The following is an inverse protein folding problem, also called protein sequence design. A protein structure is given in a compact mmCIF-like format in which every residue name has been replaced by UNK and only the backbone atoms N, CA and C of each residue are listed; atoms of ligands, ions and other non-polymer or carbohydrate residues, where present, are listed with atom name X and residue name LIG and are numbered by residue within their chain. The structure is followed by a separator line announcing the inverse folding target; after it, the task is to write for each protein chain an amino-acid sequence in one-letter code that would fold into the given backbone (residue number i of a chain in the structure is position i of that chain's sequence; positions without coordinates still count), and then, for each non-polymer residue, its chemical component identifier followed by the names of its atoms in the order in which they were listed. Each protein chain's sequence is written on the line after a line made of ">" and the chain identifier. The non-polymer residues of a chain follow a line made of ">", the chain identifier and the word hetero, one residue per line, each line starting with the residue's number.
data_IF_892165022360
#
_entry.id   IF_892165022360
#
_cell.length_a   1.000
_cell.length_b   1.000
_cell.length_c   1.000
_cell.angle_alpha   90.00
_cell.angle_beta   90.00
_cell.angle_gamma   90.00
#
_symmetry.space_group_name_H-M   'P 1'
#
loop_
_entity.id
_entity.type
_entity.pdbx_description
1 polymer ?
#
# COMPACT_ATOMS: atom_id res chain seq x y z
N UNK A 1 9.25 -0.09 -22.27
CA UNK A 1 9.88 -1.35 -21.25
C UNK A 1 8.14 -1.95 -21.14
N UNK A 2 8.86 -3.18 -20.85
CA UNK A 2 7.47 -3.61 -20.61
C UNK A 2 7.31 -4.06 -18.94
N UNK A 3 7.29 -3.55 -17.90
CA UNK A 3 7.12 -3.54 -16.48
C UNK A 3 6.23 -4.78 -15.93
N UNK A 4 6.75 -5.10 -14.78
CA UNK A 4 6.11 -6.33 -14.54
C UNK A 4 6.32 -5.96 -12.77
N UNK A 5 4.57 -5.90 -12.13
CA UNK A 5 4.70 -5.98 -10.92
C UNK A 5 4.55 -7.46 -10.06
N UNK A 6 4.83 -8.36 -10.90
CA UNK A 6 4.17 -9.82 -10.55
C UNK A 6 5.70 -10.53 -9.56
N UNK A 7 5.29 -10.71 -8.05
CA UNK A 7 5.87 -11.09 -6.85
C UNK A 7 5.60 -12.39 -7.20
N UNK A 8 6.88 -13.03 -7.88
CA UNK A 8 6.91 -14.45 -8.62
C UNK A 8 7.51 -15.51 -7.31
N UNK A 9 7.98 -14.81 -6.10
CA UNK A 9 8.69 -15.53 -4.84
C UNK A 9 7.60 -15.19 -3.45
N UNK A 10 6.25 -15.17 -3.85
CA UNK A 10 5.14 -14.74 -2.99
C UNK A 10 5.32 -15.76 -1.45
N UNK A 11 5.44 -16.68 -1.87
CA UNK A 11 5.62 -18.62 -0.97
C UNK A 11 6.49 -17.88 0.09
N UNK A 12 7.67 -17.81 -1.11
CA UNK A 12 9.39 -18.31 0.15
C UNK A 12 9.23 -16.58 1.48
N UNK A 13 8.36 -15.81 0.88
CA UNK A 13 8.43 -14.26 1.26
C UNK A 13 7.36 -14.39 2.75
N UNK A 14 6.00 -15.09 2.51
CA UNK A 14 5.19 -15.64 3.54
C UNK A 14 5.96 -16.33 4.46
N UNK A 15 6.47 -17.55 3.89
CA UNK A 15 7.12 -18.27 4.99
C UNK A 15 8.11 -17.29 6.31
N UNK A 16 9.04 -16.82 5.33
CA UNK A 16 10.07 -15.87 5.54
C UNK A 16 9.33 -14.23 6.66
N UNK A 17 8.38 -14.56 6.69
CA UNK A 17 7.82 -13.37 7.15
C UNK A 17 8.50 -11.68 6.26
N UNK A 18 8.48 -12.12 4.89
CA UNK A 18 8.97 -11.06 4.38
C UNK A 18 7.73 -10.05 3.63
N UNK A 19 7.85 -8.97 3.10
CA UNK A 19 7.45 -7.89 2.67
C UNK A 19 6.29 -8.68 1.32
N UNK A 20 4.96 -8.84 1.10
CA UNK A 20 4.55 -8.84 -0.38
C UNK A 20 4.76 -8.23 -1.95
N UNK A 21 5.17 -6.49 -1.00
CA UNK A 21 5.44 -5.73 -2.13
C UNK A 21 6.89 -6.24 -2.66
N UNK A 22 7.16 -5.96 -3.94
CA UNK A 22 8.42 -6.69 -4.13
C UNK A 22 9.24 -5.86 -4.84
N UNK A 23 8.47 -4.26 -5.46
CA UNK A 23 8.70 -2.96 -6.04
C UNK A 23 8.44 -1.90 -5.20
N UNK A 24 9.12 -0.78 -5.51
CA UNK A 24 8.60 0.57 -5.28
C UNK A 24 7.63 1.12 -6.23
N UNK A 25 6.78 2.08 -5.40
CA UNK A 25 5.32 1.98 -7.08
C UNK A 25 6.22 2.88 -8.62
N UNK A 26 5.60 2.29 -9.43
CA UNK A 26 6.03 2.82 -10.34
C UNK A 26 5.83 3.89 -11.01
N UNK A 27 4.73 4.14 -10.53
CA UNK A 27 4.38 6.14 -10.28
C UNK A 27 4.06 6.11 -9.12
N UNK A 28 5.53 6.87 -8.30
CA UNK A 28 5.07 7.19 -7.33
C UNK A 28 4.63 8.77 -6.77
N UNK A 29 4.26 9.02 -7.73
CA UNK A 29 3.62 11.00 -7.69
C UNK A 29 2.01 10.27 -7.46
N UNK A 30 1.55 9.51 -8.25
CA UNK A 30 0.07 9.18 -8.18
C UNK A 30 -0.45 8.23 -7.20
N UNK A 31 0.73 7.16 -6.72
CA UNK A 31 0.92 6.82 -5.27
C UNK A 31 0.71 7.42 -4.19
N UNK A 32 1.23 8.97 -4.02
CA UNK A 32 1.36 9.62 -2.63
C UNK A 32 -0.15 10.29 -2.75
N UNK A 33 -0.16 10.95 -4.04
CA UNK A 33 -1.49 11.55 -4.09
C UNK A 33 -2.63 10.82 -3.43
N UNK A 34 -3.12 9.66 -3.88
CA UNK A 34 -3.95 8.17 -3.61
C UNK A 34 -3.89 8.62 -2.06
N UNK A 35 -2.50 7.87 -1.10
CA UNK A 35 -2.15 7.60 -0.24
C UNK A 35 -2.63 8.78 0.81
N UNK A 36 -2.59 10.59 0.40
CA UNK A 36 -3.13 11.33 1.11
C UNK A 36 -4.56 11.68 1.38
N UNK A 37 -4.90 10.94 -0.10
CA UNK A 37 -6.43 10.90 0.57
C UNK A 37 -7.07 9.74 0.87
N UNK A 38 -6.35 8.96 1.06
CA UNK A 38 -6.30 7.45 1.96
C UNK A 38 -6.87 7.34 3.64
N UNK A 39 -5.69 8.63 4.29
CA UNK A 39 -5.42 9.29 4.77
C UNK A 39 -6.37 9.83 5.62
N UNK A 40 -6.90 10.27 5.10
CA UNK A 40 -8.28 11.33 5.23
C UNK A 40 -9.54 10.65 5.58
N UNK A 41 -9.50 9.44 4.95
CA UNK A 41 -10.77 8.68 5.50
C UNK A 41 -11.14 8.17 6.80
N UNK A 42 -12.24 8.01 7.29
CA UNK A 42 -12.74 7.81 8.27
C UNK A 42 -13.19 5.79 8.75
N UNK A 43 -12.46 5.56 10.19
CA UNK A 43 -13.31 4.44 10.22
C UNK A 43 -14.53 4.11 10.87
N UNK A 44 -15.23 4.18 10.12
CA UNK A 44 -16.70 4.63 11.11
C UNK A 44 -17.20 3.51 11.79
N UNK A 45 -16.60 2.53 12.00
CA UNK A 45 -17.13 1.06 12.81
C UNK A 45 -16.06 1.12 14.02
N UNK A 46 -14.90 1.76 13.99
CA UNK A 46 -14.13 2.04 15.34
C UNK A 46 -14.62 3.67 16.55
N UNK A 47 -14.44 3.03 17.65
CA UNK A 47 -14.69 3.94 18.82
C UNK A 47 -13.78 5.38 18.45
N UNK A 48 -14.33 6.25 18.76
CA UNK A 48 -13.94 7.83 18.17
C UNK A 48 -13.44 8.02 16.92
N UNK A 49 -13.77 7.17 16.09
CA UNK A 49 -13.70 7.00 14.22
C UNK A 49 -12.48 7.78 13.63
N UNK A 50 -11.54 7.24 13.79
CA UNK A 50 -10.13 7.94 13.41
C UNK A 50 -9.97 7.82 11.82
N UNK A 51 -8.86 8.83 11.35
CA UNK A 51 -8.50 8.37 10.34
C UNK A 51 -7.90 7.44 10.54
N UNK A 52 -7.70 6.23 8.59
CA UNK A 52 -6.82 5.89 8.50
C UNK A 52 -5.49 6.27 8.91
N UNK A 53 -5.36 7.29 8.35
CA UNK A 53 -4.03 8.06 8.64
C UNK A 53 -3.45 8.35 10.04
N UNK A 54 -4.32 8.48 11.34
CA UNK A 54 -4.64 7.71 12.82
C UNK A 54 -4.03 6.73 13.31
N UNK A 55 -4.55 5.69 12.55
CA UNK A 55 -5.15 4.09 12.93
C UNK A 55 -4.39 3.41 12.41
N UNK A 56 -3.48 3.28 11.14
CA UNK A 56 -3.05 2.30 10.07
C UNK A 56 -0.86 2.77 10.42
N UNK A 57 -0.68 1.38 10.44
CA UNK A 57 0.55 1.68 10.62
C UNK A 57 1.44 1.43 9.17
N UNK A 58 2.63 2.07 9.35
CA UNK A 58 3.67 2.51 8.11
C UNK A 58 3.20 1.31 6.95
N UNK A 59 2.88 -0.39 7.13
CA UNK A 59 3.01 -1.12 6.07
C UNK A 59 1.76 -1.31 5.49
N UNK A 60 0.66 -0.49 5.72
CA UNK A 60 -0.39 -0.48 5.44
C UNK A 60 -0.26 0.73 4.16
N UNK A 61 0.12 1.80 4.26
CA UNK A 61 0.45 2.68 3.52
C UNK A 61 1.50 2.54 2.38
N UNK A 62 2.44 1.66 2.77
CA UNK A 62 3.48 0.94 1.88
C UNK A 62 2.44 -0.05 0.60
N UNK A 63 1.22 -0.82 1.22
CA UNK A 63 0.80 -1.26 0.70
C UNK A 63 -0.64 -0.62 -0.19
N UNK A 64 -0.72 0.70 0.22
CA UNK A 64 -1.50 1.49 -0.80
C UNK A 64 -1.05 1.96 -1.71
N UNK A 65 0.55 2.79 -1.14
CA UNK A 65 1.27 3.13 -2.70
C UNK A 65 1.49 1.94 -3.42
N UNK A 66 2.25 0.68 -2.77
CA UNK A 66 2.17 -0.26 -4.24
C UNK A 66 0.90 -0.73 -4.95
N UNK A 67 -0.93 -0.59 -4.50
CA UNK A 67 -1.71 -0.53 -5.12
C UNK A 67 -1.94 0.64 -6.23
N UNK A 68 -2.13 1.85 -5.48
CA UNK A 68 -2.18 2.86 -6.45
C UNK A 68 -1.06 3.49 -7.44
N UNK A 69 0.25 3.16 -7.05
CA UNK A 69 0.95 3.72 -7.97
C UNK A 69 1.53 2.32 -9.58
N UNK A 70 0.61 1.36 -9.70
CA UNK A 70 1.05 0.46 -10.13
C UNK A 70 -0.23 0.29 -11.36
N UNK A 71 -0.05 1.63 -12.07
CA UNK A 71 -1.39 2.20 -13.24
C UNK A 71 -0.28 1.45 -14.78
N UNK A 72 -1.00 1.26 -15.96
CA UNK A 72 -0.62 0.72 -16.92
C UNK A 72 -0.44 1.71 -18.07
#
# INVERSE_FOLDING_TARGET
>A
MKWSTACLDWEDRIVNKRSLIPLDPLFPDEAEAALEVFKTLRLVDVAGQPTFGEACEDYVFDFVRAVFGAYD
#
